data_IF_533455417295
#
_entry.id   IF_533455417295
#
_cell.length_a   1.000
_cell.length_b   1.000
_cell.length_c   1.000
_cell.angle_alpha   90.00
_cell.angle_beta   90.00
_cell.angle_gamma   90.00
#
_symmetry.space_group_name_H-M   'P 1'
#
loop_
_entity.id
_entity.type
_entity.pdbx_description
1 polymer ?
#
# COMPACT_ATOMS: atom_id res chain seq x y z
N UNK A 1 10.25 12.61 9.76
CA UNK A 1 10.42 12.19 8.16
C UNK A 1 9.85 13.92 7.55
N UNK A 2 10.53 14.31 6.53
CA UNK A 2 10.47 15.37 5.23
C UNK A 2 9.69 14.10 4.81
N UNK A 3 8.69 14.86 3.60
CA UNK A 3 7.87 13.45 2.81
C UNK A 3 8.68 13.04 1.58
N UNK A 4 7.85 12.14 0.97
CA UNK A 4 8.70 11.70 -0.54
C UNK A 4 9.02 13.25 -1.14
N UNK A 5 9.69 12.58 -2.04
CA UNK A 5 10.04 13.63 -2.89
C UNK A 5 9.33 13.64 -4.27
N UNK A 6 9.08 14.55 -4.88
CA UNK A 6 8.31 14.90 -6.48
C UNK A 6 8.47 13.50 -7.01
N UNK A 7 6.95 12.86 -7.10
CA UNK A 7 6.69 11.68 -7.71
C UNK A 7 7.69 10.48 -7.16
N UNK A 8 7.63 10.35 -5.66
CA UNK A 8 8.33 9.74 -5.01
C UNK A 8 7.42 8.14 -4.94
N UNK A 9 8.07 7.26 -5.04
CA UNK A 9 7.84 5.45 -5.24
C UNK A 9 7.44 5.35 -4.00
N UNK A 10 6.23 5.21 -3.15
CA UNK A 10 5.85 4.07 -2.24
C UNK A 10 5.56 2.50 -2.62
N UNK A 11 6.69 1.42 -2.01
CA UNK A 11 6.18 0.17 -2.61
C UNK A 11 5.52 -0.88 -1.82
N UNK A 12 4.46 -1.38 -2.07
CA UNK A 12 3.72 -2.21 -1.13
C UNK A 12 3.36 -3.37 -1.34
N UNK A 13 2.96 -4.35 -0.66
CA UNK A 13 2.73 -5.86 -1.73
C UNK A 13 1.29 -6.31 -0.49
N UNK A 14 0.29 -5.27 -0.68
CA UNK A 14 -1.15 -5.35 -0.32
C UNK A 14 -2.06 -7.20 -0.92
N UNK A 15 -2.41 -7.40 -0.22
CA UNK A 15 -3.32 -8.82 -0.94
C UNK A 15 -3.74 -9.93 0.07
N UNK A 16 -4.06 -11.24 -0.33
CA UNK A 16 -4.84 -11.77 0.69
C UNK A 16 -3.56 -12.67 0.81
N UNK A 17 -3.63 -13.74 1.81
CA UNK A 17 -2.37 -14.75 2.06
C UNK A 17 -3.13 -16.30 1.59
N UNK A 18 -2.77 -16.81 0.71
CA UNK A 18 -3.23 -18.35 0.25
C UNK A 18 -2.18 -19.43 1.23
N UNK A 19 -2.66 -20.56 0.80
CA UNK A 19 -1.84 -21.76 1.08
C UNK A 19 -0.59 -21.95 0.39
N UNK A 20 -0.65 -21.74 -1.09
CA UNK A 20 0.49 -21.86 -1.65
C UNK A 20 1.91 -19.92 -1.36
N UNK A 21 1.07 -19.44 -0.96
CA UNK A 21 2.38 -17.72 0.14
C UNK A 21 2.45 -18.20 1.07
N UNK A 22 1.44 -18.94 2.08
CA UNK A 22 1.77 -19.70 3.14
C UNK A 22 3.52 -20.37 3.29
N UNK A 23 3.04 -21.47 2.28
CA UNK A 23 3.75 -22.24 1.88
C UNK A 23 5.93 -21.64 1.75
N UNK A 24 5.80 -20.48 0.90
CA UNK A 24 7.05 -19.77 0.22
C UNK A 24 7.12 -18.68 0.73
N UNK A 25 6.59 -17.92 1.92
CA UNK A 25 7.20 -16.79 2.31
C UNK A 25 6.93 -17.10 3.86
N UNK A 26 7.16 -16.55 4.77
CA UNK A 26 7.53 -16.78 6.29
C UNK A 26 6.58 -15.59 6.90
N UNK A 27 6.82 -14.27 5.96
CA UNK A 27 6.14 -13.00 6.39
C UNK A 27 4.92 -12.34 5.82
N UNK A 28 4.37 -13.80 4.88
CA UNK A 28 2.81 -12.82 3.84
C UNK A 28 2.06 -12.23 5.21
N UNK A 29 1.96 -12.69 6.00
CA UNK A 29 0.92 -12.26 7.00
C UNK A 29 1.09 -10.47 6.96
N UNK A 30 1.96 -9.78 6.63
CA UNK A 30 1.55 -8.47 6.20
C UNK A 30 0.76 -7.80 5.23
N UNK A 31 0.62 -8.73 4.26
CA UNK A 31 0.00 -8.53 3.37
C UNK A 31 -1.42 -7.62 3.53
N UNK A 32 -2.17 -8.85 4.19
CA UNK A 32 -3.52 -8.60 4.35
C UNK A 32 -3.60 -6.81 5.45
N UNK A 33 -3.14 -6.85 6.63
CA UNK A 33 -2.94 -5.45 6.89
C UNK A 33 -2.38 -4.58 6.06
N UNK A 34 -1.71 -4.64 4.95
CA UNK A 34 -1.27 -3.74 3.70
C UNK A 34 -2.66 -3.43 3.01
N UNK A 35 -3.22 -4.67 2.79
CA UNK A 35 -4.28 -4.79 2.32
C UNK A 35 -5.90 -4.03 2.38
N UNK A 36 -6.06 -4.34 3.87
CA UNK A 36 -6.62 -3.60 4.81
C UNK A 36 -6.72 -1.92 4.50
N UNK A 37 -5.71 -1.58 5.10
CA UNK A 37 -4.98 -0.08 5.19
C UNK A 37 -4.98 0.78 4.18
N UNK A 38 -4.95 0.13 2.57
CA UNK A 38 -4.76 1.03 1.61
C UNK A 38 -6.36 0.81 0.93
N UNK A 39 -7.27 0.00 1.00
CA UNK A 39 -8.78 -0.15 0.54
C UNK A 39 -9.16 0.66 1.49
N UNK A 40 -9.08 1.45 2.48
CA UNK A 40 -9.60 1.80 3.95
C UNK A 40 -9.94 3.49 3.27
N UNK A 41 -11.41 3.89 3.79
CA UNK A 41 -11.54 5.17 3.46
C UNK A 41 -10.33 6.05 4.17
N UNK A 42 -9.92 5.48 5.52
CA UNK A 42 -8.97 6.27 6.50
C UNK A 42 -7.43 7.00 5.33
N UNK A 43 -7.10 5.62 4.38
CA UNK A 43 -6.60 6.02 3.56
C UNK A 43 -6.31 6.92 2.83
N UNK A 44 -7.78 7.04 1.81
CA UNK A 44 -7.67 8.05 1.11
C UNK A 44 -8.42 9.41 2.02
N UNK A 45 -8.69 9.35 2.98
CA UNK A 45 -8.81 10.66 3.27
C UNK A 45 -7.35 11.16 4.35
N UNK A 46 -6.49 10.13 4.31
CA UNK A 46 -5.39 10.33 4.43
C UNK A 46 -4.26 11.58 3.96
N UNK A 47 -4.31 10.67 2.23
CA UNK A 47 -3.88 11.24 0.74
C UNK A 47 -4.94 12.87 1.10
N UNK A 48 -5.94 13.14 0.68
CA UNK A 48 -6.51 14.22 0.94
C UNK A 48 -5.87 15.29 1.92
N UNK A 49 -5.94 14.69 3.26
CA UNK A 49 -5.34 16.04 4.20
C UNK A 49 -3.77 16.21 3.80
N UNK A 50 -3.28 14.93 2.98
CA UNK A 50 -1.82 15.54 2.53
C UNK A 50 -1.42 16.00 1.47
N UNK A 51 -2.60 16.59 0.25
CA UNK A 51 -2.24 17.51 -0.89
C UNK A 51 -1.71 16.21 -1.55
N UNK A 52 -1.94 15.16 -1.52
CA UNK A 52 -1.32 13.92 -1.99
C UNK A 52 -2.11 13.09 -3.46
N UNK A 53 -1.69 13.00 -4.64
CA UNK A 53 -2.92 12.61 -5.77
C UNK A 53 -1.69 10.69 -6.18
N UNK A 54 -2.72 9.55 -6.79
CA UNK A 54 -1.54 8.51 -6.96
C UNK A 54 -1.76 8.41 -8.48
N UNK A 55 -0.41 8.75 -9.03
CA UNK A 55 -0.63 8.50 -10.47
C UNK A 55 -1.17 6.97 -11.38
N UNK A 56 -2.10 7.37 -12.15
CA UNK A 56 -2.67 6.05 -12.38
C UNK A 56 -1.39 5.36 -13.49
N UNK A 57 -0.14 5.70 -13.29
CA UNK A 57 0.77 4.70 -14.03
C UNK A 57 0.62 4.77 -15.46
N UNK A 58 -0.41 5.38 -16.40
CA UNK A 58 -0.45 6.34 -17.57
C UNK A 58 0.46 7.54 -17.99
N UNK A 59 1.46 7.27 -18.77
CA UNK A 59 2.18 8.69 -19.71
C UNK A 59 1.66 9.48 -19.56
#
# INVERSE_FOLDING_TARGET
>A
VEGLPERGLFMCHPGHVDETLRARDMMQGVREVEFAALASDAFGASLARAGVEILDGKR
#
